data_IF_121142825838
#
_entry.id   IF_121142825838
#
_cell.length_a   1.000
_cell.length_b   1.000
_cell.length_c   1.000
_cell.angle_alpha   90.00
_cell.angle_beta   90.00
_cell.angle_gamma   90.00
#
_symmetry.space_group_name_H-M   'P 1'
#
loop_
_entity.id
_entity.type
_entity.pdbx_description
1 polymer ?
#
# COMPACT_ATOMS: atom_id res chain seq x y z
N UNK A 1 -13.23 23.91 18.58
CA UNK A 1 -12.55 22.52 18.24
C UNK A 1 -11.03 22.57 18.63
N UNK A 2 -10.88 22.04 19.44
CA UNK A 2 -8.95 21.39 20.01
C UNK A 2 -8.64 20.57 18.67
N UNK A 3 -7.81 20.88 17.78
CA UNK A 3 -7.43 20.36 17.36
C UNK A 3 -7.12 19.30 17.04
N UNK A 4 -7.18 18.08 15.90
CA UNK A 4 -6.62 16.89 16.15
C UNK A 4 -5.39 16.58 16.31
N UNK A 5 -5.04 15.44 17.52
CA UNK A 5 -3.55 15.22 17.20
C UNK A 5 -2.82 15.29 16.19
N UNK A 6 -1.23 15.98 15.98
CA UNK A 6 -0.64 15.97 15.05
C UNK A 6 -0.28 14.55 14.66
N UNK A 7 0.38 13.58 15.30
CA UNK A 7 0.19 11.94 15.36
C UNK A 7 -0.68 11.40 14.42
N UNK A 8 -1.43 11.73 15.75
CA UNK A 8 -2.70 11.02 15.05
C UNK A 8 -3.13 11.33 13.10
N UNK A 9 -3.46 12.43 13.02
CA UNK A 9 -3.36 13.12 11.67
C UNK A 9 -2.22 12.36 10.62
N UNK A 10 -0.18 12.54 10.88
CA UNK A 10 0.12 12.11 10.19
C UNK A 10 -0.21 10.91 9.89
N UNK A 11 -0.87 9.41 11.44
CA UNK A 11 -1.25 8.47 10.14
C UNK A 11 -2.50 8.41 9.12
N UNK A 12 -3.13 9.10 9.61
CA UNK A 12 -4.41 9.14 8.50
C UNK A 12 -3.87 9.90 7.79
N UNK A 13 -2.93 10.30 7.33
CA UNK A 13 -2.41 11.05 6.31
C UNK A 13 -1.61 10.48 5.39
N UNK A 14 -1.09 9.20 5.70
CA UNK A 14 -0.47 8.24 5.32
C UNK A 14 -0.82 6.88 4.54
N UNK A 15 -1.69 8.08 2.93
CA UNK A 15 -2.48 7.35 2.23
C UNK A 15 -1.61 5.98 1.76
N UNK A 16 -0.59 5.88 1.62
CA UNK A 16 0.46 4.92 1.05
C UNK A 16 -0.19 3.35 2.10
N UNK A 17 0.18 3.55 3.57
CA UNK A 17 -0.45 2.87 4.20
C UNK A 17 -1.55 2.26 4.89
N UNK A 18 -2.39 3.42 4.31
CA UNK A 18 -4.08 3.15 4.28
C UNK A 18 -4.24 2.18 3.11
N UNK A 19 -3.41 2.61 2.34
CA UNK A 19 -4.18 1.82 0.62
C UNK A 19 -3.34 0.63 1.47
N UNK A 20 -2.02 0.06 1.72
CA UNK A 20 -1.54 -1.26 1.72
C UNK A 20 -1.95 -2.12 2.70
N UNK A 21 -3.01 -1.17 3.76
CA UNK A 21 -3.69 -2.44 4.89
C UNK A 21 -4.63 -1.71 5.58
N UNK A 22 -5.62 -1.35 4.91
CA UNK A 22 -7.00 -0.55 5.27
C UNK A 22 -7.67 -0.96 6.51
N UNK A 23 -7.87 -2.08 6.71
CA UNK A 23 -8.54 -2.82 8.22
C UNK A 23 -7.14 -2.47 9.24
N UNK A 24 -6.37 -2.56 9.06
CA UNK A 24 -4.81 -2.74 10.34
C UNK A 24 -4.40 -1.22 10.32
N UNK A 25 -4.57 -0.52 9.41
CA UNK A 25 -4.48 1.36 9.55
C UNK A 25 -5.55 1.57 10.32
N UNK A 26 -6.79 1.63 10.27
CA UNK A 26 -7.68 1.78 10.86
C UNK A 26 -8.12 1.59 12.43
N UNK A 27 -7.91 0.06 12.64
CA UNK A 27 -7.60 -0.30 13.76
C UNK A 27 -6.61 0.35 14.76
N UNK A 28 -5.29 0.89 14.12
CA UNK A 28 -4.41 1.75 15.06
C UNK A 28 -4.79 3.38 15.03
N UNK A 29 -5.32 3.83 14.00
CA UNK A 29 -6.37 5.26 14.40
C UNK A 29 -7.44 4.73 15.32
N UNK A 30 -7.98 4.28 15.45
CA UNK A 30 -8.96 3.63 16.84
C UNK A 30 -8.08 3.75 17.95
N UNK A 31 -7.10 2.78 17.88
CA UNK A 31 -6.39 2.74 18.79
C UNK A 31 -5.96 3.78 19.78
N UNK A 32 -5.67 4.59 18.80
CA UNK A 32 -4.68 6.14 19.16
C UNK A 32 -5.81 7.43 19.63
N UNK A 33 -6.84 6.85 19.00
CA UNK A 33 -8.22 8.10 19.68
C UNK A 33 -8.31 7.79 20.79
N UNK A 34 -8.92 5.81 21.52
CA UNK A 34 -8.79 5.46 22.82
C UNK A 34 -8.11 6.12 23.50
N UNK A 35 -6.39 5.77 23.08
CA UNK A 35 -5.45 6.17 24.15
C UNK A 35 -5.48 8.14 24.31
N UNK A 36 -5.85 8.65 23.60
CA UNK A 36 -5.94 10.02 23.73
C UNK A 36 -7.64 10.51 24.64
N UNK A 37 -8.67 9.88 24.25
CA UNK A 37 -9.35 9.99 25.03
C UNK A 37 -9.35 9.51 26.75
N UNK A 38 -8.24 8.35 26.70
CA UNK A 38 -8.48 7.94 27.86
C UNK A 38 -6.92 8.95 28.82
N UNK A 39 -6.31 9.43 27.96
CA UNK A 39 -5.17 10.94 28.79
C UNK A 39 -6.38 11.85 28.90
N UNK A 40 -7.39 11.85 28.38
CA UNK A 40 -8.05 13.21 28.68
C UNK A 40 -7.81 14.12 27.51
N UNK A 41 -6.91 13.93 26.49
CA UNK A 41 -5.56 14.89 25.45
C UNK A 41 -7.23 15.62 24.33
N UNK A 42 -8.32 14.70 24.66
CA UNK A 42 -9.25 15.12 23.53
C UNK A 42 -11.08 14.71 24.11
N UNK A 43 -11.05 16.11 23.90
CA UNK A 43 -13.02 16.13 24.29
C UNK A 43 -13.99 14.57 23.49
N UNK A 44 -15.13 14.69 23.71
CA UNK A 44 -16.22 13.69 23.57
C UNK A 44 -16.53 14.05 22.02
N UNK A 45 -16.51 14.97 21.60
CA UNK A 45 -16.62 15.48 19.91
C UNK A 45 -15.50 14.96 19.13
N UNK A 46 -14.12 15.32 19.66
CA UNK A 46 -13.15 15.75 18.74
C UNK A 46 -12.81 13.74 18.94
N UNK A 47 -12.93 13.01 19.97
CA UNK A 47 -12.61 11.56 19.90
C UNK A 47 -14.04 10.92 18.87
N UNK A 48 -15.26 11.30 19.01
CA UNK A 48 -16.34 11.04 18.19
C UNK A 48 -15.69 11.49 16.65
N UNK A 49 -15.36 12.34 15.99
CA UNK A 49 -14.17 12.96 15.07
C UNK A 49 -13.52 12.30 14.30
N UNK A 50 -12.45 11.33 15.18
CA UNK A 50 -11.55 10.70 15.53
C UNK A 50 -11.85 9.34 14.52
N UNK A 51 -12.57 9.01 15.32
CA UNK A 51 -13.49 7.22 15.05
C UNK A 51 -13.99 7.31 13.73
N UNK A 52 -15.06 8.72 13.22
CA UNK A 52 -15.82 8.71 11.82
C UNK A 52 -14.29 8.48 10.91
N UNK A 53 -13.27 9.93 11.51
CA UNK A 53 -12.56 9.63 10.30
C UNK A 53 -11.54 8.68 9.80
N UNK A 54 -11.32 7.89 10.98
CA UNK A 54 -10.94 6.49 10.60
C UNK A 54 -11.79 5.53 9.97
N UNK A 55 -13.07 5.26 10.05
CA UNK A 55 -13.86 4.47 9.33
C UNK A 55 -13.76 5.23 7.68
N UNK A 56 -13.51 6.58 7.61
CA UNK A 56 -14.30 7.01 6.15
C UNK A 56 -12.73 6.98 5.43
N UNK A 57 -11.66 7.13 6.38
CA UNK A 57 -10.04 6.60 5.60
C UNK A 57 -10.30 5.04 5.14
N UNK A 58 -10.76 4.12 6.11
CA UNK A 58 -10.81 2.63 5.72
C UNK A 58 -11.85 2.70 4.54
N UNK A 59 -12.82 3.41 4.59
CA UNK A 59 -14.01 3.15 3.24
C UNK A 59 -13.55 3.67 2.29
N UNK A 60 -12.34 4.70 2.71
CA UNK A 60 -12.02 5.12 0.94
C UNK A 60 -10.98 4.12 0.84
N UNK A 61 -9.95 3.92 1.10
CA UNK A 61 -9.24 2.77 0.72
C UNK A 61 -9.65 1.88 0.18
N UNK A 62 -10.38 0.84 0.98
CA UNK A 62 -11.21 -0.36 0.13
C UNK A 62 -11.93 0.06 -1.16
N UNK A 63 -12.94 1.27 -1.47
CA UNK A 63 -13.02 1.73 -2.85
C UNK A 63 -12.13 1.60 -3.36
N UNK A 64 -11.01 2.09 -3.11
CA UNK A 64 -9.73 2.21 -4.32
C UNK A 64 -9.25 0.54 -4.46
N UNK A 65 -9.02 -0.04 -3.51
CA UNK A 65 -8.86 -1.86 -4.27
C UNK A 65 -10.02 -2.27 -5.16
N UNK A 66 -11.19 -1.86 -4.87
CA UNK A 66 -12.31 -2.14 -5.75
C UNK A 66 -12.08 -1.52 -6.73
N UNK A 67 -11.90 -0.42 -7.50
CA UNK A 67 -11.57 0.45 -8.30
C UNK A 67 -10.28 -0.47 -9.60
N UNK A 68 -9.31 -0.66 -8.65
CA UNK A 68 -8.15 -2.05 -8.98
C UNK A 68 -8.43 -3.31 -9.82
N UNK A 69 -9.34 -3.87 -8.94
CA UNK A 69 -9.99 -5.22 -9.21
C UNK A 69 -10.79 -4.90 -10.83
N UNK A 70 -11.14 -3.52 -11.51
CA UNK A 70 -12.23 -3.44 -12.62
C UNK A 70 -10.83 -3.34 -13.56
N UNK A 71 -9.81 -2.92 -13.13
CA UNK A 71 -8.31 -2.79 -14.26
C UNK A 71 -7.36 -3.67 -13.70
N UNK A 72 -7.76 -5.03 -13.32
CA UNK A 72 -6.33 -5.52 -13.64
C UNK A 72 -5.21 -5.81 -13.11
N UNK A 73 -4.91 -4.55 -12.43
CA UNK A 73 -3.34 -4.37 -11.59
C UNK A 73 -3.69 -5.18 -10.65
N UNK A 74 -2.89 -6.56 -10.87
CA UNK A 74 -2.83 -7.49 -9.60
C UNK A 74 -0.99 -7.05 -9.31
N UNK A 75 -1.01 -5.73 -8.37
CA UNK A 75 -0.06 -5.90 -7.20
C UNK A 75 -0.05 -7.22 -6.61
N UNK A 76 0.60 -8.16 -7.39
CA UNK A 76 0.97 -9.54 -6.45
C UNK A 76 2.34 -9.27 -5.76
N UNK A 77 2.33 -9.42 -4.40
CA UNK A 77 3.76 -9.93 -3.74
C UNK A 77 3.72 -10.90 -3.14
N UNK A 78 3.55 -12.15 -4.50
CA UNK A 78 3.32 -13.73 -4.44
C UNK A 78 4.85 -13.76 -5.24
N UNK A 79 5.95 -14.38 -4.47
CA UNK A 79 7.05 -14.68 -4.95
C UNK A 79 6.60 -16.32 -5.70
N UNK A 80 5.97 -17.12 -6.52
CA UNK A 80 5.94 -17.73 -7.26
C UNK A 80 5.74 -17.81 -8.44
N UNK A 81 6.69 -18.47 -9.18
CA UNK A 81 7.13 -18.26 -10.21
C UNK A 81 6.22 -18.40 -11.87
N UNK A 82 6.33 -17.95 -12.65
CA UNK A 82 5.51 -18.49 -13.66
C UNK A 82 6.51 -18.66 -14.79
N UNK A 83 6.93 -19.91 -14.82
CA UNK A 83 7.49 -20.71 -15.66
C UNK A 83 6.76 -21.28 -16.77
N UNK A 84 6.59 -20.47 -17.64
CA UNK A 84 5.85 -20.79 -19.12
C UNK A 84 5.88 -19.17 -20.05
N UNK A 85 6.28 -19.17 -20.96
CA UNK A 85 6.08 -18.19 -22.05
C UNK A 85 6.82 -17.30 -22.25
N UNK A 86 7.89 -16.98 -22.92
CA UNK A 86 8.71 -16.15 -23.52
C UNK A 86 7.93 -15.07 -23.92
N UNK A 87 8.12 -13.33 -23.40
CA UNK A 87 8.04 -12.42 -23.87
C UNK A 87 9.53 -11.48 -24.27
N UNK A 88 10.54 -11.67 -25.36
CA UNK A 88 11.07 -10.19 -25.79
C UNK A 88 12.00 -9.50 -24.86
N UNK A 89 13.11 -10.48 -24.96
CA UNK A 89 14.71 -9.52 -24.35
C UNK A 89 15.28 -9.85 -25.39
N UNK A 90 15.99 -9.24 -26.25
CA UNK A 90 16.94 -8.97 -26.61
C UNK A 90 17.98 -9.07 -26.08
N UNK A 91 19.10 -10.06 -25.50
CA UNK A 91 20.50 -10.25 -25.08
C UNK A 91 21.16 -10.06 -26.10
N UNK A 92 21.69 -8.68 -26.34
CA UNK A 92 22.92 -8.31 -26.86
C UNK A 92 24.48 -9.40 -26.13
N UNK A 93 24.93 -9.87 -26.44
CA UNK A 93 26.49 -10.19 -26.14
C UNK A 93 26.72 -11.53 -26.47
N UNK A 94 27.61 -11.80 -26.92
CA UNK A 94 28.75 -12.68 -27.22
C UNK A 94 29.62 -12.93 -27.74
N UNK A 95 30.82 -11.79 -27.44
CA UNK A 95 32.00 -12.12 -28.75
C UNK A 95 32.32 -13.28 -28.58
N UNK A 96 33.15 -13.79 -29.72
CA UNK A 96 33.41 -15.46 -29.26
C UNK A 96 33.54 -15.62 -30.86
N UNK A 97 34.95 -14.86 -31.48
CA UNK A 97 35.32 -15.39 -32.76
C UNK A 97 35.69 -17.01 -32.50
N UNK A 98 34.92 -17.48 -33.77
CA UNK A 98 35.15 -18.74 -34.17
C UNK A 98 35.69 -18.35 -35.59
N UNK A 99 37.02 -18.51 -36.00
CA UNK A 99 37.71 -18.88 -37.01
C UNK A 99 37.73 -19.95 -37.66
N UNK A 100 37.27 -18.84 -39.07
CA UNK A 100 36.97 -20.28 -40.39
C UNK A 100 38.56 -20.76 -40.49
N UNK A 101 38.44 -22.37 -40.47
CA UNK A 101 39.12 -23.42 -40.76
C UNK A 101 38.71 -24.05 -42.13
N UNK A 102 39.34 -23.84 -42.88
CA UNK A 102 39.00 -24.80 -43.99
C UNK A 102 40.14 -24.95 -45.17
N UNK A 103 41.20 -25.25 -44.57
CA UNK A 103 42.50 -25.84 -45.84
C UNK A 103 42.17 -27.52 -45.82
N UNK A 104 42.34 -27.65 -46.89
CA UNK A 104 42.31 -29.23 -48.03
C UNK A 104 40.78 -29.20 -48.81
#
# INVERSE_FOLDING_TARGET
>A
MSGLPLLWLAELDDRVALLADPDGRAAVLVEMAYAARRRQDVDAATFADMLELAEAGRAWALSEHEEVSVLGVVVSGTKEGWADGEPGQITVGRNGLKGSSKAV
#
